data_IF_669629543704
#
_entry.id   IF_669629543704
#
_cell.length_a   1.000
_cell.length_b   1.000
_cell.length_c   1.000
_cell.angle_alpha   90.00
_cell.angle_beta   90.00
_cell.angle_gamma   90.00
#
_symmetry.space_group_name_H-M   'P 1'
#
loop_
_entity.id
_entity.type
_entity.pdbx_description
1 polymer ?
#
# COMPACT_ATOMS: atom_id res chain seq x y z
N UNK A 1 25.76 -43.84 64.66
CA UNK A 1 24.12 -43.02 64.74
C UNK A 1 23.75 -42.22 65.20
N UNK A 2 23.48 -41.30 64.44
CA UNK A 2 23.05 -40.02 65.08
C UNK A 2 21.40 -40.29 64.50
N UNK A 3 20.44 -40.11 65.91
CA UNK A 3 19.24 -40.38 65.70
C UNK A 3 18.18 -39.42 65.07
N UNK A 4 18.74 -38.82 64.42
CA UNK A 4 17.84 -37.80 62.86
C UNK A 4 18.42 -37.99 61.81
N UNK A 5 17.70 -39.12 60.99
CA UNK A 5 18.35 -39.51 59.52
C UNK A 5 18.41 -38.00 58.12
N UNK A 6 18.70 -36.78 58.73
CA UNK A 6 19.04 -35.50 58.16
C UNK A 6 20.55 -36.07 57.46
N UNK A 7 20.58 -35.86 56.12
CA UNK A 7 21.73 -35.95 55.70
C UNK A 7 21.76 -34.54 55.15
N UNK A 8 23.46 -34.26 55.79
CA UNK A 8 23.80 -33.38 55.72
C UNK A 8 24.71 -32.81 54.47
N UNK A 9 24.01 -32.92 53.50
CA UNK A 9 25.37 -33.03 51.91
C UNK A 9 25.46 -31.49 51.98
N UNK A 10 26.75 -31.04 51.77
CA UNK A 10 26.27 -29.56 51.54
C UNK A 10 26.49 -29.77 49.77
N UNK A 11 25.42 -29.50 49.05
CA UNK A 11 25.78 -29.21 47.65
C UNK A 11 26.87 -28.73 46.95
N UNK A 12 27.11 -29.29 46.54
CA UNK A 12 28.58 -28.74 45.74
C UNK A 12 28.46 -28.02 44.37
N UNK A 13 27.36 -27.94 43.87
CA UNK A 13 27.08 -27.57 42.88
C UNK A 13 26.44 -25.82 43.07
N UNK A 14 27.63 -24.90 43.92
CA UNK A 14 27.45 -23.60 43.81
C UNK A 14 28.60 -23.37 43.29
N UNK A 15 28.04 -22.56 41.79
CA UNK A 15 29.07 -22.06 40.39
C UNK A 15 29.21 -23.05 39.62
N UNK A 16 28.34 -24.36 39.26
CA UNK A 16 28.36 -24.86 38.09
C UNK A 16 27.30 -24.16 37.17
N UNK A 17 27.97 -23.12 35.84
CA UNK A 17 26.68 -22.98 35.02
C UNK A 17 26.23 -24.36 34.16
N UNK A 18 25.15 -24.85 33.93
CA UNK A 18 24.60 -25.84 33.65
C UNK A 18 25.44 -26.03 31.89
N UNK A 19 25.60 -27.15 31.42
CA UNK A 19 27.09 -27.07 30.40
C UNK A 19 25.98 -27.27 29.33
N UNK A 20 24.37 -26.69 29.34
CA UNK A 20 23.17 -26.77 28.30
C UNK A 20 23.25 -25.25 28.09
N UNK A 21 23.69 -24.59 28.96
CA UNK A 21 23.63 -22.53 28.34
C UNK A 21 24.24 -22.45 27.16
N UNK A 22 23.82 -22.07 26.36
CA UNK A 22 24.66 -21.39 25.49
C UNK A 22 25.15 -20.29 25.83
N UNK A 23 26.58 -20.30 25.42
CA UNK A 23 27.36 -18.89 25.73
C UNK A 23 26.65 -17.77 25.29
N UNK A 24 27.33 -16.91 26.35
CA UNK A 24 26.29 -15.42 26.13
C UNK A 24 27.07 -14.58 24.65
N UNK A 25 28.21 -14.97 24.29
CA UNK A 25 29.37 -14.77 22.99
C UNK A 25 28.32 -15.40 21.94
N UNK A 26 27.76 -16.34 22.16
CA UNK A 26 27.55 -17.45 20.64
C UNK A 26 26.05 -16.55 20.84
N UNK A 27 25.34 -16.42 22.25
CA UNK A 27 24.00 -15.61 21.63
C UNK A 27 24.11 -14.43 21.08
N UNK A 28 24.69 -13.59 21.59
CA UNK A 28 25.04 -12.36 20.67
C UNK A 28 25.33 -12.37 19.33
N UNK A 29 26.64 -13.62 18.89
CA UNK A 29 26.36 -14.18 17.31
C UNK A 29 25.29 -13.93 16.56
N UNK A 30 24.57 -15.16 17.25
CA UNK A 30 22.87 -15.28 16.74
C UNK A 30 22.31 -13.99 16.84
N UNK A 31 22.35 -13.25 17.61
CA UNK A 31 21.17 -11.91 17.55
C UNK A 31 22.04 -10.96 16.59
N UNK A 32 23.44 -11.03 16.58
CA UNK A 32 24.01 -9.73 15.02
C UNK A 32 23.58 -10.63 13.79
N UNK A 33 23.16 -11.99 13.71
CA UNK A 33 22.22 -12.65 12.51
C UNK A 33 21.24 -12.07 12.60
N UNK A 34 20.28 -12.13 13.48
CA UNK A 34 19.30 -12.02 13.24
C UNK A 34 18.97 -10.06 13.09
N UNK A 35 19.47 -9.81 13.27
CA UNK A 35 19.68 -8.24 13.75
C UNK A 35 20.34 -7.44 12.04
N UNK A 36 20.72 -8.58 11.17
CA UNK A 36 21.18 -8.42 10.13
C UNK A 36 20.52 -8.03 8.97
N UNK A 37 19.25 -8.64 9.36
CA UNK A 37 18.05 -8.84 8.54
C UNK A 37 17.22 -7.47 8.61
N UNK A 38 16.78 -6.79 7.46
CA UNK A 38 16.34 -5.48 7.08
C UNK A 38 14.59 -5.33 7.85
N UNK A 39 14.61 -4.70 8.23
CA UNK A 39 13.33 -4.30 9.40
C UNK A 39 12.49 -3.55 7.93
N UNK A 40 10.97 -4.30 8.03
CA UNK A 40 10.07 -3.79 7.28
C UNK A 40 9.38 -2.32 7.83
N UNK A 41 9.68 -0.97 7.32
CA UNK A 41 9.16 0.30 7.46
C UNK A 41 7.85 0.40 8.75
N UNK A 42 8.35 1.18 9.33
CA UNK A 42 7.16 1.09 10.51
C UNK A 42 5.76 1.60 10.17
N UNK A 43 5.22 2.10 8.66
CA UNK A 43 3.93 2.25 8.50
C UNK A 43 3.20 1.32 8.20
N UNK A 44 3.72 0.04 8.10
CA UNK A 44 3.23 -1.52 8.40
C UNK A 44 3.08 -1.88 9.87
N UNK A 45 3.48 -0.98 10.69
CA UNK A 45 3.78 -1.80 12.12
C UNK A 45 2.74 -0.83 13.20
N UNK A 46 1.64 -1.25 13.82
CA UNK A 46 0.78 -0.43 14.38
C UNK A 46 1.72 0.53 15.63
N UNK A 47 1.08 1.72 15.53
CA UNK A 47 1.69 2.98 16.16
C UNK A 47 1.87 2.94 17.57
N UNK A 48 1.04 1.71 18.31
CA UNK A 48 1.09 1.48 19.59
C UNK A 48 2.14 0.20 19.89
N UNK A 49 3.05 -0.47 18.82
CA UNK A 49 3.57 -1.63 19.13
C UNK A 49 5.08 -1.25 19.27
N UNK A 50 5.95 -1.94 20.14
CA UNK A 50 6.94 -1.64 19.67
C UNK A 50 7.95 -3.21 19.17
N UNK A 51 6.94 -3.75 18.29
CA UNK A 51 6.98 -4.70 17.41
C UNK A 51 7.71 -4.84 15.89
N UNK A 52 8.99 -5.34 15.63
CA UNK A 52 9.81 -4.90 14.70
C UNK A 52 8.95 -6.37 13.23
N UNK A 53 9.01 -5.66 12.27
CA UNK A 53 8.81 -7.20 11.21
C UNK A 53 9.71 -7.32 10.06
N UNK A 54 9.87 -8.61 9.87
CA UNK A 54 10.87 -9.07 8.76
C UNK A 54 10.33 -9.25 7.56
N UNK A 55 10.83 -9.76 6.46
CA UNK A 55 9.93 -9.75 5.05
C UNK A 55 8.68 -10.86 5.33
N UNK A 56 7.72 -10.59 4.38
CA UNK A 56 6.64 -11.77 4.59
C UNK A 56 7.29 -13.16 3.93
N UNK A 57 8.63 -12.89 3.05
CA UNK A 57 9.22 -14.23 2.34
C UNK A 57 10.36 -14.24 3.43
N UNK A 58 10.42 -14.42 4.36
CA UNK A 58 11.19 -14.77 5.48
C UNK A 58 10.42 -15.72 5.87
N UNK A 59 10.94 -16.89 6.81
CA UNK A 59 10.43 -17.75 8.08
C UNK A 59 11.85 -18.21 8.76
N UNK A 60 11.26 -18.67 10.02
CA UNK A 60 12.78 -19.25 10.53
C UNK A 60 13.41 -20.56 10.28
N UNK A 61 12.81 -21.51 9.11
CA UNK A 61 13.11 -22.40 8.44
C UNK A 61 14.56 -21.38 7.81
N UNK A 62 14.33 -20.29 6.62
CA UNK A 62 14.97 -19.32 5.69
C UNK A 62 16.10 -19.15 6.55
N UNK A 63 15.76 -18.42 7.48
CA UNK A 63 16.63 -17.22 8.40
C UNK A 63 17.62 -18.39 8.76
N UNK A 64 17.81 -19.51 9.34
CA UNK A 64 18.60 -20.43 10.10
C UNK A 64 18.89 -21.26 8.89
N UNK A 65 18.97 -21.39 7.81
CA UNK A 65 19.28 -22.05 6.50
C UNK A 65 20.56 -21.03 6.23
N UNK A 66 20.05 -19.61 6.24
CA UNK A 66 21.29 -18.53 6.04
C UNK A 66 21.89 -18.39 7.16
N UNK A 67 21.53 -18.40 7.99
CA UNK A 67 22.57 -18.53 9.16
C UNK A 67 23.81 -19.67 9.53
N UNK A 68 23.12 -20.84 8.79
CA UNK A 68 24.24 -21.98 8.10
C UNK A 68 25.42 -21.22 7.65
N UNK A 69 24.71 -20.59 6.30
CA UNK A 69 25.98 -20.51 5.46
C UNK A 69 26.51 -19.12 5.68
N UNK A 70 25.85 -18.29 6.66
CA UNK A 70 26.88 -17.32 7.25
C UNK A 70 27.78 -17.99 8.11
N UNK A 71 27.59 -19.06 9.08
CA UNK A 71 28.14 -19.53 10.00
C UNK A 71 29.80 -20.00 8.95
N UNK A 72 29.17 -20.85 8.22
CA UNK A 72 30.44 -21.43 7.11
C UNK A 72 31.38 -20.39 6.56
N UNK A 73 30.73 -19.11 6.15
CA UNK A 73 30.90 -18.33 5.54
C UNK A 73 32.26 -17.72 6.36
N UNK A 74 32.18 -17.09 7.71
CA UNK A 74 32.78 -16.62 8.91
C UNK A 74 33.41 -18.14 9.84
N UNK A 75 33.62 -18.79 9.21
CA UNK A 75 34.64 -20.31 9.96
C UNK A 75 33.81 -20.40 11.43
N UNK A 76 32.17 -20.32 11.79
CA UNK A 76 31.91 -20.66 13.27
C UNK A 76 31.44 -21.87 13.07
N UNK A 77 31.15 -22.23 13.87
CA UNK A 77 29.88 -23.54 14.26
C UNK A 77 28.06 -23.50 13.94
N UNK A 78 27.31 -23.76 13.97
CA UNK A 78 26.26 -22.68 14.15
C UNK A 78 25.25 -23.87 14.92
N UNK A 79 24.87 -22.89 16.16
CA UNK A 79 23.77 -23.54 17.15
C UNK A 79 23.02 -24.50 16.47
N UNK A 80 22.51 -25.07 17.30
CA UNK A 80 21.17 -25.78 16.46
C UNK A 80 20.51 -24.78 16.73
N UNK A 81 19.00 -25.38 15.23
CA UNK A 81 18.06 -24.73 15.01
C UNK A 81 16.81 -24.53 16.46
N UNK A 82 16.74 -24.68 17.17
CA UNK A 82 16.21 -24.53 18.82
C UNK A 82 16.86 -23.60 19.27
N UNK A 83 17.76 -23.53 18.78
CA UNK A 83 18.31 -22.66 20.36
C UNK A 83 18.47 -21.11 19.15
N UNK A 84 18.77 -21.14 17.97
CA UNK A 84 18.24 -20.00 17.38
C UNK A 84 17.27 -19.74 17.09
N UNK A 85 16.10 -20.41 17.32
CA UNK A 85 14.67 -19.99 17.23
C UNK A 85 14.29 -19.78 18.62
N UNK A 86 14.95 -19.99 19.61
CA UNK A 86 14.49 -19.48 21.29
C UNK A 86 15.04 -17.92 20.97
N UNK A 87 16.23 -17.61 20.80
CA UNK A 87 16.80 -16.51 20.69
C UNK A 87 16.01 -15.74 19.80
N UNK A 88 15.66 -16.08 18.21
CA UNK A 88 14.00 -15.39 17.93
C UNK A 88 13.32 -14.71 18.52
N UNK A 89 12.57 -15.66 19.38
CA UNK A 89 11.58 -15.26 20.19
C UNK A 89 12.08 -14.31 21.44
N UNK A 90 13.23 -14.68 21.37
CA UNK A 90 13.35 -13.96 23.22
C UNK A 90 13.73 -12.18 22.69
N UNK A 91 13.95 -11.45 20.83
CA UNK A 91 14.94 -10.87 20.76
C UNK A 91 13.58 -9.56 21.14
N UNK A 92 15.03 -8.52 21.60
CA UNK A 92 14.17 -7.18 22.66
C UNK A 92 14.68 -6.35 21.00
N UNK A 93 13.89 -5.23 20.16
CA UNK A 93 12.17 -5.87 20.61
C UNK A 93 11.82 -6.45 19.83
N UNK A 94 10.37 -7.07 20.29
CA UNK A 94 10.11 -8.25 19.58
C UNK A 94 9.86 -8.66 18.03
N UNK A 95 10.33 -9.52 17.68
CA UNK A 95 10.37 -10.11 15.96
C UNK A 95 9.30 -10.92 15.35
N UNK A 96 8.79 -10.20 14.64
CA UNK A 96 8.00 -11.08 13.70
C UNK A 96 7.87 -11.05 12.34
N UNK A 97 7.36 -12.53 11.12
CA UNK A 97 7.38 -11.82 10.24
C UNK A 97 6.35 -11.22 9.64
N UNK A 98 6.54 -10.45 9.02
CA UNK A 98 4.95 -9.28 8.62
C UNK A 98 3.96 -10.66 8.05
N UNK A 99 3.09 -10.83 8.38
CA UNK A 99 1.57 -11.42 7.52
C UNK A 99 1.33 -10.68 6.82
N UNK A 100 0.84 -10.04 5.52
CA UNK A 100 0.42 -9.31 4.71
C UNK A 100 -1.51 -10.15 5.30
N UNK A 101 -2.46 -9.17 5.81
CA UNK A 101 -3.52 -9.25 6.88
C UNK A 101 -3.99 -9.72 5.64
N UNK A 102 -4.09 -11.00 4.71
CA UNK A 102 -5.18 -11.66 3.92
C UNK A 102 -6.53 -11.02 4.16
N UNK A 103 -7.26 -10.08 3.55
CA UNK A 103 -8.43 -9.30 3.92
C UNK A 103 -9.85 -10.28 4.61
N UNK A 104 -9.13 -10.19 5.95
CA UNK A 104 -10.11 -10.18 7.10
C UNK A 104 -10.92 -9.39 7.38
N UNK A 105 -11.96 -9.04 7.65
CA UNK A 105 -13.08 -8.31 8.06
C UNK A 105 -13.11 -8.41 9.38
N UNK A 106 -12.48 -7.31 10.22
CA UNK A 106 -12.18 -6.83 11.07
C UNK A 106 -13.39 -6.99 12.18
N UNK A 107 -15.05 -6.52 11.89
CA UNK A 107 -16.53 -6.87 12.10
C UNK A 107 -16.36 -8.10 11.90
N UNK A 108 -16.46 -9.11 11.05
CA UNK A 108 -16.75 -10.40 11.40
C UNK A 108 -15.85 -11.41 12.21
N UNK A 109 -14.63 -10.82 11.88
CA UNK A 109 -14.09 -11.51 12.70
C UNK A 109 -14.11 -11.42 14.58
N UNK A 110 -14.33 -10.25 15.07
CA UNK A 110 -14.99 -9.76 16.49
C UNK A 110 -16.34 -10.57 16.74
N UNK A 111 -17.29 -10.85 15.40
CA UNK A 111 -18.60 -11.05 16.13
C UNK A 111 -18.74 -12.81 16.25
N UNK A 112 -17.55 -13.06 15.45
CA UNK A 112 -17.32 -14.75 15.20
C UNK A 112 -16.82 -15.09 16.43
N UNK A 113 -15.99 -14.10 17.20
CA UNK A 113 -15.31 -14.80 18.20
C UNK A 113 -15.87 -14.49 19.71
N UNK A 114 -16.88 -13.52 19.10
CA UNK A 114 -17.66 -12.79 20.37
C UNK A 114 -18.22 -14.18 20.76
N UNK A 115 -18.43 -14.31 22.28
CA UNK A 115 -19.03 -15.28 23.56
C UNK A 115 -20.43 -14.97 23.44
N UNK A 116 -20.98 -13.83 23.72
CA UNK A 116 -21.66 -12.69 23.37
C UNK A 116 -22.07 -12.17 22.04
N UNK A 117 -22.95 -12.30 21.77
CA UNK A 117 -23.61 -11.42 20.08
C UNK A 117 -24.42 -10.81 20.65
N UNK A 118 -24.86 -9.90 21.02
CA UNK A 118 -26.07 -9.00 21.26
C UNK A 118 -25.62 -8.26 21.14
N UNK A 119 -24.80 -7.49 21.89
CA UNK A 119 -24.75 -6.48 21.75
C UNK A 119 -23.51 -6.00 20.49
N UNK A 120 -22.97 -6.53 19.52
CA UNK A 120 -22.69 -6.60 18.34
C UNK A 120 -22.97 -7.30 17.14
N UNK A 121 -24.46 -8.21 17.29
CA UNK A 121 -25.49 -8.11 16.27
C UNK A 121 -25.70 -7.39 15.61
N UNK A 122 -26.35 -5.61 15.91
CA UNK A 122 -27.03 -4.95 14.59
C UNK A 122 -26.11 -4.05 14.11
N UNK A 123 -24.31 -4.15 14.46
CA UNK A 123 -23.46 -3.70 13.77
C UNK A 123 -23.10 -4.93 12.79
N UNK A 124 -22.95 -5.97 13.17
CA UNK A 124 -22.82 -6.96 12.60
C UNK A 124 -23.87 -7.31 11.06
N UNK A 125 -24.92 -7.48 11.19
CA UNK A 125 -26.24 -7.18 10.87
C UNK A 125 -26.13 -5.97 9.44
N UNK A 126 -25.81 -4.67 10.11
CA UNK A 126 -25.48 -3.97 9.03
C UNK A 126 -24.11 -3.88 8.55
N UNK A 127 -23.25 -4.24 8.88
CA UNK A 127 -22.08 -4.32 8.36
C UNK A 127 -22.63 -5.59 6.74
N UNK A 128 -23.65 -6.16 6.94
CA UNK A 128 -23.49 -7.68 5.92
C UNK A 128 -24.29 -6.86 5.52
N UNK A 129 -25.02 -6.15 5.10
CA UNK A 129 -26.44 -5.20 4.71
C UNK A 129 -25.61 -4.12 3.97
N UNK A 130 -25.07 -3.68 4.25
CA UNK A 130 -23.75 -2.93 3.07
C UNK A 130 -22.99 -3.43 2.58
N UNK A 131 -22.13 -4.63 2.67
CA UNK A 131 -21.77 -5.69 2.04
C UNK A 131 -22.47 -6.32 0.94
N UNK A 132 -23.66 -6.50 0.93
CA UNK A 132 -24.08 -6.97 -0.16
C UNK A 132 -24.75 -6.24 -1.09
N UNK A 133 -25.11 -4.82 -0.56
CA UNK A 133 -25.28 -3.23 -1.33
C UNK A 133 -24.21 -2.95 -2.02
N UNK A 134 -22.77 -3.15 -1.66
CA UNK A 134 -22.01 -2.49 -2.62
C UNK A 134 -21.19 -3.53 -3.79
N UNK A 135 -22.09 -5.07 -3.18
CA UNK A 135 -21.84 -6.05 -4.72
C UNK A 135 -22.58 -5.67 -5.15
N UNK A 136 -23.99 -5.16 -5.31
CA UNK A 136 -25.13 -5.38 -5.93
C UNK A 136 -24.67 -4.23 -6.77
N UNK A 137 -24.16 -3.20 -6.17
CA UNK A 137 -24.11 -1.94 -6.87
C UNK A 137 -23.52 -1.79 -8.32
N UNK A 138 -22.05 -2.41 -7.79
CA UNK A 138 -21.03 -2.64 -8.44
C UNK A 138 -20.61 -3.83 -9.54
N UNK A 139 -21.96 -5.00 -9.10
CA UNK A 139 -22.65 -5.87 -9.96
C UNK A 139 -23.43 -4.91 -11.47
N UNK A 140 -24.00 -4.20 -10.66
CA UNK A 140 -25.22 -3.57 -11.55
C UNK A 140 -24.57 -2.80 -12.49
N UNK A 141 -23.39 -1.69 -12.00
CA UNK A 141 -22.71 -1.11 -13.07
C UNK A 141 -21.54 -1.27 -14.27
N UNK A 142 -21.23 -2.88 -13.39
CA UNK A 142 -20.27 -3.57 -14.34
C UNK A 142 -21.01 -4.12 -15.46
N UNK A 143 -22.66 -4.57 -15.22
CA UNK A 143 -23.89 -4.91 -16.09
C UNK A 143 -23.53 -3.67 -16.94
N UNK A 144 -24.08 -2.61 -16.74
CA UNK A 144 -24.08 -1.37 -17.65
C UNK A 144 -23.15 -0.86 -18.64
N UNK A 145 -22.35 -1.04 -17.89
CA UNK A 145 -20.92 -0.71 -18.72
C UNK A 145 -20.26 -1.66 -19.65
N UNK A 146 -20.91 -3.32 -19.58
CA UNK A 146 -20.86 -4.42 -20.62
C UNK A 146 -21.74 -3.99 -21.45
N UNK A 147 -23.01 -3.91 -21.01
CA UNK A 147 -24.09 -3.94 -22.32
C UNK A 147 -24.02 -2.50 -23.10
N UNK A 148 -23.52 -0.99 -22.25
CA UNK A 148 -23.38 0.37 -22.96
C UNK A 148 -21.49 -0.06 -23.91
N UNK A 149 -21.72 -1.29 -23.83
CA UNK A 149 -19.96 -1.53 -24.42
C UNK A 149 -18.93 -0.11 -24.28
N UNK A 150 -19.20 0.25 -23.16
CA UNK A 150 -18.26 1.48 -22.40
C UNK A 150 -18.12 2.72 -23.58
N UNK A 151 -19.47 2.80 -24.26
CA UNK A 151 -19.55 4.09 -25.09
C UNK A 151 -19.56 5.38 -24.62
N UNK A 152 -20.56 5.10 -23.63
CA UNK A 152 -20.88 6.46 -22.97
C UNK A 152 -20.53 6.51 -21.57
N UNK A 153 -20.67 5.17 -20.85
CA UNK A 153 -20.44 4.57 -19.34
C UNK A 153 -19.89 3.65 -19.02
N UNK A 154 -18.71 4.09 -17.89
CA UNK A 154 -17.42 3.24 -17.43
C UNK A 154 -17.44 2.93 -16.41
N UNK A 155 -17.34 1.34 -15.52
CA UNK A 155 -16.91 0.87 -14.45
C UNK A 155 -15.77 0.22 -14.89
N UNK A 156 -15.10 1.08 -13.48
CA UNK A 156 -14.02 0.42 -13.50
C UNK A 156 -13.35 0.04 -11.74
N UNK A 157 -12.52 -0.63 -11.81
CA UNK A 157 -11.69 -0.90 -10.55
C UNK A 157 -10.73 -0.56 -10.15
N UNK A 158 -10.20 -0.29 -8.96
CA UNK A 158 -8.65 0.22 -8.84
C UNK A 158 -8.01 -0.48 -7.96
N UNK A 159 -7.08 -0.35 -7.40
CA UNK A 159 -6.27 -0.60 -5.99
C UNK A 159 -4.54 -0.47 -6.53
N UNK A 160 -3.68 -0.36 -5.40
CA UNK A 160 -2.67 -0.26 -5.11
C UNK A 160 -2.37 -1.70 -4.54
N UNK A 161 -1.13 -2.30 -5.81
CA UNK A 161 -0.63 -3.50 -5.76
C UNK A 161 0.03 -3.50 -4.40
N UNK A 162 0.79 -4.73 -3.47
CA UNK A 162 1.94 -4.60 -2.78
C UNK A 162 2.91 -4.55 -3.58
N UNK A 163 4.19 -4.07 -2.71
CA UNK A 163 5.14 -3.34 -3.18
C UNK A 163 5.61 -4.54 -3.64
N UNK A 164 6.68 -4.11 -5.08
CA UNK A 164 7.27 -4.76 -5.62
C UNK A 164 8.73 -4.40 -5.54
N UNK A 165 9.55 -5.81 -4.88
CA UNK A 165 11.27 -5.21 -4.52
C UNK A 165 11.98 -5.04 -5.89
N UNK A 166 12.77 -4.15 -5.52
CA UNK A 166 14.27 -4.34 -6.59
C UNK A 166 15.61 -5.10 -5.82
N UNK A 167 16.51 -5.60 -6.00
CA UNK A 167 16.60 -6.95 -6.69
C UNK A 167 14.85 -7.65 -6.10
N UNK A 168 14.37 -8.64 -7.09
CA UNK A 168 13.89 -9.68 -7.41
C UNK A 168 14.06 -10.52 -7.54
N UNK A 169 15.13 -11.49 -6.86
CA UNK A 169 15.95 -12.58 -6.98
C UNK A 169 15.68 -13.76 -5.92
N UNK A 170 15.90 -14.78 -6.55
CA UNK A 170 15.83 -15.62 -4.87
C UNK A 170 17.05 -16.11 -4.49
N UNK A 171 17.95 -15.37 -4.45
CA UNK A 171 19.03 -15.68 -4.24
C UNK A 171 19.43 -14.61 -2.29
N UNK A 172 20.19 -15.92 -1.97
CA UNK A 172 19.85 -15.86 0.11
C UNK A 172 20.42 -14.39 0.21
N UNK A 173 21.22 -13.55 -0.36
CA UNK A 173 21.82 -12.12 0.18
C UNK A 173 20.65 -11.01 -0.08
N UNK A 174 19.81 -11.25 -1.01
CA UNK A 174 18.84 -10.53 -0.97
C UNK A 174 17.94 -9.82 0.16
N UNK A 175 17.75 -11.30 1.18
CA UNK A 175 17.17 -11.14 2.28
C UNK A 175 17.87 -10.33 3.14
N UNK A 176 19.32 -10.14 3.29
CA UNK A 176 19.90 -9.26 3.79
C UNK A 176 19.86 -7.43 3.86
N UNK A 177 19.68 -7.25 2.80
CA UNK A 177 19.67 -5.98 2.19
C UNK A 177 18.45 -5.02 1.73
N UNK A 178 18.28 -4.24 1.79
CA UNK A 178 17.48 -2.74 1.50
C UNK A 178 17.36 -3.20 0.01
N UNK A 179 15.81 -3.05 0.05
CA UNK A 179 15.82 -3.13 -1.50
C UNK A 179 14.80 -1.53 -2.39
N UNK A 180 15.18 -1.42 -3.46
CA UNK A 180 13.84 -0.48 -3.79
C UNK A 180 12.63 -1.01 -4.27
N UNK A 181 11.75 -0.17 -3.53
CA UNK A 181 10.56 0.02 -4.04
C UNK A 181 9.84 0.39 -4.93
N UNK A 182 9.19 -0.67 -5.28
CA UNK A 182 8.13 -0.54 -7.17
C UNK A 182 6.72 -0.64 -6.51
N UNK A 183 5.97 0.30 -7.17
CA UNK A 183 4.69 0.73 -7.00
C UNK A 183 4.14 0.24 -7.91
N UNK A 184 3.25 -0.21 -8.34
CA UNK A 184 2.04 -0.51 -9.84
C UNK A 184 0.65 -0.33 -9.10
N UNK A 185 0.17 0.92 -9.30
CA UNK A 185 -0.93 0.95 -9.68
C UNK A 185 -2.29 0.59 -10.64
N UNK A 186 -2.95 -0.30 -10.32
CA UNK A 186 -4.04 -0.78 -11.58
C UNK A 186 -5.22 -0.54 -11.67
N UNK A 187 -5.66 -0.53 -12.18
CA UNK A 187 -6.87 0.30 -13.38
C UNK A 187 -7.34 -1.05 -13.76
N UNK A 188 -8.81 -1.98 -13.54
CA UNK A 188 -9.34 -2.48 -14.07
C UNK A 188 -10.82 -2.05 -14.48
N UNK A 189 -10.93 -2.12 -16.38
CA UNK A 189 -12.05 -1.14 -16.72
C UNK A 189 -13.31 -2.74 -17.16
N UNK A 190 -13.98 -2.78 -16.54
CA UNK A 190 -15.29 -3.99 -16.47
C UNK A 190 -16.04 -3.94 -17.69
N UNK A 191 -15.66 -2.80 -18.64
CA UNK A 191 -16.58 -2.59 -20.19
C UNK A 191 -15.63 -3.30 -21.04
N UNK A 192 -14.41 -3.40 -20.99
CA UNK A 192 -13.45 -3.98 -22.37
C UNK A 192 -13.00 -5.04 -21.58
N UNK A 193 -12.63 -5.33 -20.32
CA UNK A 193 -11.27 -5.66 -19.35
C UNK A 193 -10.12 -5.69 -19.89
N UNK A 194 -9.99 -4.30 -20.29
CA UNK A 194 -8.69 -3.74 -20.39
C UNK A 194 -7.86 -3.73 -18.50
N UNK A 195 -6.83 -4.33 -18.61
CA UNK A 195 -5.82 -3.91 -17.23
C UNK A 195 -5.15 -2.74 -17.35
N UNK A 196 -4.88 -1.75 -16.87
CA UNK A 196 -3.66 -0.23 -16.94
C UNK A 196 -2.95 -0.26 -15.99
N UNK A 197 -2.05 -0.20 -15.77
CA UNK A 197 -0.88 -0.47 -14.91
C UNK A 197 -0.38 1.04 -14.39
N UNK A 198 -0.55 1.52 -13.43
CA UNK A 198 0.79 2.86 -13.66
C UNK A 198 2.11 2.37 -12.63
N UNK A 199 3.19 2.24 -13.17
CA UNK A 199 4.45 1.49 -12.27
C UNK A 199 5.37 2.59 -11.98
N UNK A 200 5.72 2.71 -10.94
CA UNK A 200 6.83 3.77 -10.74
C UNK A 200 7.57 3.18 -9.43
N UNK A 201 9.32 3.68 -9.39
CA UNK A 201 9.81 3.05 -8.38
C UNK A 201 9.40 4.87 -7.40
N UNK A 202 10.29 4.29 -6.04
CA UNK A 202 10.04 5.17 -4.68
C UNK A 202 11.29 6.55 -5.11
N UNK A 203 12.27 6.03 -6.34
CA UNK A 203 12.90 7.49 -6.66
C UNK A 203 12.05 8.57 -7.83
N UNK A 204 10.56 7.68 -8.12
CA UNK A 204 9.89 8.80 -9.10
C UNK A 204 8.82 9.32 -8.38
N UNK A 205 8.07 8.50 -7.28
CA UNK A 205 7.32 9.30 -6.12
C UNK A 205 6.73 8.08 -4.91
N UNK A 206 6.19 9.04 -4.34
CA UNK A 206 5.67 8.22 -3.09
C UNK A 206 4.46 7.54 -3.61
N UNK A 207 3.74 6.98 -2.76
CA UNK A 207 2.26 5.64 -3.03
C UNK A 207 1.17 6.85 -2.41
N UNK A 208 0.93 8.15 -2.26
CA UNK A 208 0.29 9.28 -1.69
C UNK A 208 -0.83 9.71 -2.92
N UNK A 209 -2.19 10.02 -2.04
CA UNK A 209 -3.40 10.37 -2.68
C UNK A 209 -2.55 11.10 -4.02
N UNK A 210 -1.81 12.06 -4.12
CA UNK A 210 -0.95 12.89 -5.59
C UNK A 210 -0.93 11.76 -6.40
N UNK A 211 -0.57 10.79 -6.21
CA UNK A 211 0.20 9.67 -7.34
C UNK A 211 -0.95 9.25 -7.63
N UNK A 212 -2.14 8.57 -6.68
CA UNK A 212 -3.29 7.95 -6.92
C UNK A 212 -4.03 9.03 -8.07
N UNK A 213 -4.61 10.02 -7.39
CA UNK A 213 -5.39 10.84 -8.25
C UNK A 213 -4.70 11.48 -9.03
N UNK A 214 -3.21 11.77 -9.78
CA UNK A 214 -2.64 11.68 -10.92
C UNK A 214 -2.76 10.66 -12.10
N UNK A 215 -2.70 9.43 -11.31
CA UNK A 215 -2.89 8.72 -12.67
C UNK A 215 -4.20 8.20 -12.64
N UNK A 216 -4.97 8.06 -11.96
CA UNK A 216 -6.46 8.55 -11.99
C UNK A 216 -7.51 9.69 -12.84
N UNK A 217 -6.74 10.63 -13.02
CA UNK A 217 -6.64 12.15 -13.77
C UNK A 217 -6.38 11.45 -15.20
N UNK A 218 -5.18 10.73 -15.48
CA UNK A 218 -4.23 10.50 -16.78
C UNK A 218 -5.52 9.25 -17.42
N UNK A 219 -5.65 8.31 -17.14
CA UNK A 219 -6.88 7.23 -16.84
C UNK A 219 -8.16 7.81 -17.61
N UNK A 220 -8.74 9.02 -17.09
CA UNK A 220 -9.47 9.80 -17.37
C UNK A 220 -9.45 10.91 -18.55
N UNK A 221 -8.63 11.26 -18.91
CA UNK A 221 -7.79 11.69 -19.94
C UNK A 221 -7.82 10.69 -21.43
N UNK A 222 -7.74 9.77 -21.21
CA UNK A 222 -7.04 8.74 -22.00
C UNK A 222 -8.73 7.96 -22.39
N UNK A 223 -9.69 8.19 -21.79
CA UNK A 223 -10.82 7.72 -22.23
C UNK A 223 -11.24 8.17 -23.62
N UNK A 224 -12.30 7.46 -24.02
CA UNK A 224 -12.67 7.97 -25.29
C UNK A 224 -13.77 9.53 -25.31
N UNK A 225 -13.83 10.17 -26.33
CA UNK A 225 -14.71 11.55 -26.23
C UNK A 225 -16.21 10.79 -25.96
N UNK A 226 -16.35 9.93 -26.20
CA UNK A 226 -18.24 9.32 -26.26
C UNK A 226 -18.45 9.06 -24.51
N UNK A 227 -17.04 8.85 -23.88
CA UNK A 227 -17.11 8.65 -22.28
C UNK A 227 -18.07 10.19 -21.51
N UNK A 228 -19.11 9.68 -21.03
CA UNK A 228 -19.54 10.47 -20.39
C UNK A 228 -19.66 10.59 -18.80
N UNK A 229 -19.91 9.11 -18.72
CA UNK A 229 -19.96 8.94 -16.94
C UNK A 229 -18.81 7.71 -16.74
N UNK A 230 -18.00 7.86 -15.32
CA UNK A 230 -17.05 7.12 -14.78
C UNK A 230 -17.70 6.41 -13.67
N UNK A 231 -18.26 5.66 -13.13
CA UNK A 231 -18.02 4.79 -12.21
C UNK A 231 -16.93 4.04 -11.45
N UNK A 232 -16.32 4.11 -10.80
CA UNK A 232 -15.10 3.06 -9.97
C UNK A 232 -15.26 2.79 -8.31
N UNK A 233 -14.48 1.70 -8.72
CA UNK A 233 -14.68 1.02 -7.08
C UNK A 233 -13.25 0.70 -6.73
N UNK A 234 -12.91 1.19 -5.62
CA UNK A 234 -11.58 1.22 -4.73
C UNK A 234 -11.98 0.56 -3.10
N UNK A 235 -11.07 0.26 -2.50
CA UNK A 235 -10.93 -0.21 -0.98
C UNK A 235 -11.21 1.51 -0.40
N UNK A 236 -11.48 1.74 1.12
CA UNK A 236 -11.85 2.86 1.81
C UNK A 236 -10.13 3.24 2.34
N UNK A 237 -9.67 3.34 1.43
CA UNK A 237 -7.92 3.62 1.96
C UNK A 237 -8.02 5.03 2.24
N UNK A 238 -7.72 6.24 3.81
CA UNK A 238 -8.14 7.56 3.16
C UNK A 238 -6.59 7.98 2.89
N UNK A 239 -5.81 7.43 3.53
CA UNK A 239 -4.46 8.06 2.58
C UNK A 239 -4.11 8.10 1.20
N UNK A 240 -4.85 7.52 0.38
CA UNK A 240 -4.56 6.89 -1.05
C UNK A 240 -6.05 7.50 -1.94
N UNK A 241 -6.78 7.06 -1.22
CA UNK A 241 -8.04 6.66 -2.43
C UNK A 241 -9.43 8.07 -1.76
N UNK A 242 -9.81 7.64 -0.16
CA UNK A 242 -10.90 8.55 0.36
C UNK A 242 -10.32 9.62 0.78
N UNK A 243 -10.39 11.16 -0.05
CA UNK A 243 -9.92 11.82 0.46
C UNK A 243 -9.70 13.45 -0.24
N UNK A 244 -9.26 14.61 0.27
CA UNK A 244 -10.05 15.85 -0.65
C UNK A 244 -9.19 16.16 -1.73
N UNK A 245 -8.28 15.59 -1.52
CA UNK A 245 -7.25 15.61 -2.87
C UNK A 245 -7.48 14.60 -4.27
N UNK A 246 -7.83 13.45 -3.98
CA UNK A 246 -8.29 12.83 -5.27
C UNK A 246 -9.49 13.31 -5.73
N UNK A 247 -10.61 13.62 -4.43
CA UNK A 247 -11.53 14.82 -4.67
C UNK A 247 -11.43 15.75 -5.55
N UNK A 248 -10.56 16.42 -5.25
CA UNK A 248 -10.28 17.70 -6.17
C UNK A 248 -9.72 17.23 -7.40
N UNK A 249 -8.97 16.40 -7.47
CA UNK A 249 -8.48 15.80 -8.98
C UNK A 249 -9.99 15.25 -9.66
N UNK A 250 -11.05 14.73 -8.86
CA UNK A 250 -12.28 14.15 -9.85
C UNK A 250 -13.01 16.05 -10.46
N UNK A 251 -13.51 16.96 -9.17
CA UNK A 251 -13.60 18.01 -9.72
C UNK A 251 -13.03 18.55 -10.73
N UNK A 252 -11.70 18.68 -10.90
CA UNK A 252 -10.87 19.30 -11.80
C UNK A 252 -11.49 18.44 -13.25
N UNK A 253 -10.71 16.98 -13.07
CA UNK A 253 -11.47 16.18 -14.16
C UNK A 253 -12.71 16.61 -14.92
N UNK A 254 -13.82 16.48 -14.15
CA UNK A 254 -15.33 16.79 -15.09
C UNK A 254 -15.61 18.53 -15.30
N UNK A 255 -14.50 19.26 -15.07
CA UNK A 255 -14.74 20.92 -14.73
C UNK A 255 -13.98 20.81 -16.14
N UNK A 256 -12.89 20.44 -16.32
CA UNK A 256 -11.67 20.29 -17.80
C UNK A 256 -12.07 19.44 -19.05
N UNK A 257 -12.60 18.04 -18.29
CA UNK A 257 -12.79 17.14 -19.47
C UNK A 257 -13.79 17.61 -20.20
N UNK A 258 -13.92 18.21 -21.56
CA UNK A 258 -15.14 18.47 -22.34
C UNK A 258 -16.18 17.24 -22.30
N UNK A 259 -15.94 16.22 -22.51
CA UNK A 259 -16.91 14.91 -22.53
C UNK A 259 -17.86 14.74 -21.06
N UNK A 260 -16.79 14.44 -20.24
CA UNK A 260 -17.40 13.92 -18.75
C UNK A 260 -18.07 15.03 -17.91
N UNK A 261 -19.37 14.09 -17.89
CA UNK A 261 -20.27 15.10 -17.08
C UNK A 261 -20.24 14.18 -15.80
N UNK A 262 -20.32 13.06 -15.15
CA UNK A 262 -20.10 12.45 -13.89
C UNK A 262 -19.09 11.53 -14.01
N UNK A 263 -18.27 12.00 -12.57
CA UNK A 263 -17.48 10.77 -12.01
C UNK A 263 -18.37 10.52 -10.04
N UNK A 264 -18.31 8.79 -10.56
CA UNK A 264 -18.92 8.40 -9.22
C UNK A 264 -17.65 7.87 -8.37
N UNK A 265 -17.01 8.42 -7.23
CA UNK A 265 -15.67 7.72 -7.00
C UNK A 265 -17.02 6.79 -5.67
N UNK A 266 -16.88 5.45 -5.65
CA UNK A 266 -17.59 4.43 -4.99
C UNK A 266 -16.48 3.43 -3.83
N UNK A 267 -16.74 3.47 -2.90
CA UNK A 267 -16.32 3.01 -1.73
C UNK A 267 -16.37 1.18 -1.06
N UNK A 268 -15.99 0.40 -1.31
CA UNK A 268 -16.28 -0.86 -0.94
C UNK A 268 -16.42 -1.47 0.54
N UNK A 269 -17.19 -2.34 1.20
CA UNK A 269 -16.85 -2.53 2.72
C UNK A 269 -15.84 -2.99 3.17
N UNK A 270 -15.05 -2.49 3.86
CA UNK A 270 -13.69 -2.99 3.90
C UNK A 270 -13.81 -4.44 4.67
N UNK A 271 -12.25 -5.33 3.91
CA UNK A 271 -12.33 -6.93 4.15
C UNK A 271 -13.47 -8.00 3.17
N UNK A 272 -14.28 -7.08 2.31
CA UNK A 272 -15.58 -8.07 1.38
C UNK A 272 -15.49 -7.09 0.58
N UNK A 273 -13.87 -6.39 -0.05
CA UNK A 273 -13.47 -5.76 -1.22
C UNK A 273 -13.48 -7.04 -2.03
N UNK A 274 -14.11 -7.59 -3.53
CA UNK A 274 -13.60 -8.04 -4.74
C UNK A 274 -13.58 -7.24 -5.54
N UNK A 275 -12.37 -7.21 -5.64
CA UNK A 275 -11.66 -5.69 -6.63
C UNK A 275 -10.98 -6.97 -7.98
N UNK A 276 -12.07 -6.45 -9.44
CA UNK A 276 -11.04 -7.16 -10.61
C UNK A 276 -9.31 -6.85 -10.85
N UNK A 277 -9.16 -5.56 -10.11
CA UNK A 277 -7.90 -5.05 -9.77
C UNK A 277 -6.90 -6.41 -9.14
N UNK A 278 -7.58 -6.60 -8.29
CA UNK A 278 -7.23 -7.76 -7.33
C UNK A 278 -6.89 -9.26 -8.13
N UNK A 279 -7.31 -9.29 -9.14
CA UNK A 279 -7.23 -10.63 -10.54
C UNK A 279 -6.09 -9.91 -11.07
N UNK A 280 -6.23 -8.56 -11.14
CA UNK A 280 -4.78 -8.24 -12.32
C UNK A 280 -3.54 -8.85 -11.25
N UNK A 281 -3.57 -8.18 -10.25
CA UNK A 281 -2.21 -8.64 -8.77
C UNK A 281 -2.04 -9.84 -8.59
N UNK A 282 -3.35 -10.70 -8.80
CA UNK A 282 -3.07 -12.60 -8.61
C UNK A 282 -2.46 -12.72 -9.71
N UNK A 283 -2.41 -12.07 -10.96
CA UNK A 283 -1.96 -12.88 -12.06
C UNK A 283 -0.22 -12.09 -12.50
N UNK A 284 -0.01 -11.16 -12.24
CA UNK A 284 1.38 -10.50 -12.07
C UNK A 284 2.19 -11.12 -11.26
N UNK A 285 1.60 -11.69 -9.37
CA UNK A 285 1.86 -12.68 -8.43
C UNK A 285 2.51 -13.70 -9.29
N UNK A 286 1.52 -14.51 -9.78
CA UNK A 286 2.06 -16.17 -10.75
C UNK A 286 2.77 -15.68 -11.72
N UNK A 287 3.19 -14.46 -12.35
CA UNK A 287 4.08 -14.43 -13.13
C UNK A 287 5.28 -14.08 -12.60
N UNK A 288 5.02 -13.03 -11.93
CA UNK A 288 7.04 -13.67 -11.03
C UNK A 288 7.21 -14.36 -10.48
N UNK A 289 6.89 -15.45 -10.33
CA UNK A 289 7.37 -16.39 -9.10
C UNK A 289 8.87 -17.05 -9.97
N UNK A 290 8.96 -17.00 -11.28
CA UNK A 290 10.14 -17.83 -11.93
C UNK A 290 10.83 -16.32 -12.92
N UNK A 291 11.29 -15.28 -12.15
CA UNK A 291 11.29 -14.70 -12.74
C UNK A 291 12.31 -13.55 -12.14
N UNK A 292 13.56 -13.42 -12.65
CA UNK A 292 14.42 -12.45 -11.61
C UNK A 292 13.72 -11.11 -12.38
N UNK A 293 14.27 -10.07 -11.36
CA UNK A 293 13.81 -8.62 -11.40
C UNK A 293 14.95 -7.29 -10.83
N UNK A 294 15.51 -6.78 -11.70
CA UNK A 294 16.22 -6.49 -11.47
C UNK A 294 16.83 -4.73 -11.23
N UNK A 295 15.49 -4.11 -12.01
CA UNK A 295 15.54 -2.58 -12.66
C UNK A 295 13.51 -2.48 -12.86
N UNK A 296 12.73 -1.24 -12.83
CA UNK A 296 11.88 -0.64 -12.83
C UNK A 296 10.90 -1.14 -13.89
N UNK A 297 12.19 -0.76 -14.85
CA UNK A 297 11.40 -1.51 -16.73
C UNK A 297 11.31 -2.87 -16.34
N UNK A 298 12.38 -4.09 -15.87
CA UNK A 298 11.87 -5.42 -16.13
C UNK A 298 10.47 -5.54 -15.17
N UNK A 299 10.54 -4.90 -14.33
CA UNK A 299 8.89 -5.38 -13.45
C UNK A 299 7.95 -4.47 -14.66
N UNK A 300 7.60 -3.37 -15.85
CA UNK A 300 6.74 -3.18 -15.95
C UNK A 300 7.05 -4.07 -17.99
N UNK A 301 7.66 -5.05 -18.03
CA UNK A 301 7.83 -5.54 -19.25
C UNK A 301 7.19 -7.51 -18.71
N UNK A 302 7.58 -7.59 -17.87
CA UNK A 302 6.59 -8.39 -16.48
C UNK A 302 5.12 -8.28 -16.44
N UNK A 303 5.12 -7.32 -16.12
CA UNK A 303 3.23 -7.13 -15.71
C UNK A 303 2.97 -6.59 -16.81
N UNK A 304 3.21 -6.37 -18.10
CA UNK A 304 2.62 -6.47 -19.77
C UNK A 304 2.20 -7.50 -20.24
N UNK A 305 3.57 -8.68 -19.76
CA UNK A 305 3.01 -9.78 -20.38
C UNK A 305 2.56 -10.93 -19.43
N UNK A 306 2.20 -10.26 -18.00
CA UNK A 306 1.67 -11.06 -17.09
C UNK A 306 0.53 -11.84 -17.49
N UNK A 307 -0.30 -11.20 -18.61
CA UNK A 307 -1.99 -11.89 -19.54
C UNK A 307 -1.76 -11.52 -20.28
N UNK A 308 -2.27 -12.45 -20.78
CA UNK A 308 -2.32 -12.99 -22.17
C UNK A 308 -3.88 -12.94 -22.93
N UNK A 309 -4.82 -13.88 -22.49
CA UNK A 309 -5.84 -12.98 -22.60
C UNK A 309 -6.87 -12.09 -21.82
N UNK A 310 -7.45 -11.41 -21.58
CA UNK A 310 -8.21 -11.23 -23.63
C UNK A 310 -7.27 -10.25 -24.52
N UNK A 311 -6.29 -9.57 -23.55
CA UNK A 311 -4.91 -8.84 -23.96
C UNK A 311 -3.56 -8.39 -23.08
N UNK A 312 -2.47 -8.41 -23.39
CA UNK A 312 -1.43 -7.83 -22.41
C UNK A 312 -1.90 -6.56 -21.54
N UNK A 313 -1.31 -5.95 -20.51
CA UNK A 313 -2.02 -5.00 -19.79
C UNK A 313 -1.48 -3.75 -20.19
N UNK A 314 -1.87 -2.86 -20.19
CA UNK A 314 -1.40 -1.40 -20.99
C UNK A 314 -0.38 -0.88 -19.17
N UNK A 315 0.93 -0.89 -19.50
CA UNK A 315 1.74 -0.39 -18.47
C UNK A 315 2.25 0.80 -18.87
N UNK A 316 1.87 2.12 -17.84
CA UNK A 316 2.51 3.38 -17.93
C UNK A 316 3.74 3.25 -16.84
N UNK A 317 4.93 3.29 -17.58
CA UNK A 317 6.06 3.45 -16.33
C UNK A 317 6.07 5.24 -16.19
N UNK A 318 5.92 5.46 -14.86
CA UNK A 318 5.50 7.22 -14.54
C UNK A 318 6.66 7.53 -14.16
N UNK A 319 6.87 8.80 -14.16
CA UNK A 319 8.15 9.61 -13.81
C UNK A 319 7.85 10.39 -13.21
N UNK A 320 8.88 11.33 -12.14
CA UNK A 320 8.59 12.14 -11.47
C UNK A 320 7.91 13.66 -11.71
N UNK A 321 8.35 13.89 -12.84
CA UNK A 321 7.80 14.97 -13.56
C UNK A 321 6.11 14.50 -14.38
N UNK A 322 5.91 13.75 -14.51
CA UNK A 322 4.38 12.92 -14.26
C UNK A 322 3.09 13.29 -13.30
N UNK A 323 3.84 13.55 -12.18
CA UNK A 323 2.99 13.85 -10.77
C UNK A 323 2.38 14.87 -10.86
N UNK A 324 1.19 15.13 -10.35
CA UNK A 324 0.56 16.41 -10.12
C UNK A 324 0.60 16.64 -8.46
N UNK A 325 0.95 18.05 -8.25
CA UNK A 325 0.55 18.35 -6.97
C UNK A 325 -0.73 18.79 -6.74
N UNK A 326 -1.66 17.62 -6.32
CA UNK A 326 -2.66 17.59 -5.53
C UNK A 326 -3.18 18.90 -4.61
N UNK A 327 -1.92 18.72 -3.41
CA UNK A 327 -1.86 19.54 -2.54
C UNK A 327 -2.35 21.10 -2.80
N UNK A 328 -1.34 21.53 -3.74
CA UNK A 328 -1.71 22.71 -4.13
C UNK A 328 -2.53 23.09 -5.13
N UNK A 329 -3.41 22.02 -5.52
CA UNK A 329 -4.84 22.51 -6.18
C UNK A 329 -6.01 22.41 -5.05
N UNK A 330 -5.95 21.47 -4.26
CA UNK A 330 -6.75 22.10 -2.87
C UNK A 330 -6.86 23.12 -2.32
N UNK A 331 -5.15 23.54 -2.21
CA UNK A 331 -5.21 25.13 -1.47
C UNK A 331 -5.42 26.13 -2.64
N UNK A 332 -5.60 25.92 -4.01
CA UNK A 332 -6.00 26.72 -4.35
C UNK A 332 -7.53 27.13 -5.18
N UNK A 333 -8.26 26.11 -4.55
CA UNK A 333 -9.98 25.84 -4.70
C UNK A 333 -10.79 25.38 -4.24
N UNK A 334 -10.30 24.46 -2.81
CA UNK A 334 -11.28 24.26 -2.14
C UNK A 334 -10.53 24.49 -0.55
N UNK A 335 -11.58 25.04 -0.54
CA UNK A 335 -12.23 25.98 0.98
C UNK A 335 -12.45 25.09 1.95
N UNK A 336 -13.69 24.09 1.59
CA UNK A 336 -14.57 23.32 2.51
C UNK A 336 -15.01 21.93 1.97
N UNK A 337 -14.54 21.11 3.08
CA UNK A 337 -14.47 19.97 3.08
C UNK A 337 -15.29 19.73 4.55
N UNK A 338 -15.27 20.14 5.37
CA UNK A 338 -15.64 20.02 6.68
C UNK A 338 -17.03 19.79 6.52
N UNK A 339 -17.99 20.88 6.45
CA UNK A 339 -19.10 20.83 7.07
C UNK A 339 -19.72 20.56 5.34
N UNK A 340 -20.97 19.95 5.72
CA UNK A 340 -21.91 20.33 4.62
C UNK A 340 -22.99 21.46 4.10
N UNK A 341 -23.80 21.39 3.34
CA UNK A 341 -24.56 22.69 2.93
C UNK A 341 -25.75 22.56 4.50
N UNK A 342 -25.96 22.13 4.89
CA UNK A 342 -26.49 21.81 5.86
C UNK A 342 -26.45 22.54 7.26
N UNK A 343 -24.75 23.06 7.34
CA UNK A 343 -24.05 22.95 8.68
C UNK A 343 -23.45 21.69 9.33
N UNK A 344 -23.55 20.75 8.84
CA UNK A 344 -23.20 19.62 9.66
C UNK A 344 -21.61 19.01 9.35
N UNK A 345 -21.44 18.09 10.30
CA UNK A 345 -19.29 17.62 10.14
C UNK A 345 -19.56 16.67 9.26
N UNK A 346 -18.74 16.62 8.33
CA UNK A 346 -18.84 15.57 7.09
C UNK A 346 -17.75 14.35 7.70
N UNK A 347 -18.19 13.27 8.08
CA UNK A 347 -17.53 12.15 8.63
C UNK A 347 -17.16 11.51 7.11
N UNK A 348 -15.61 11.86 6.74
CA UNK A 348 -14.84 10.91 5.01
C UNK A 348 -14.95 9.51 5.51
N UNK A 349 -14.84 9.40 6.46
CA UNK A 349 -13.79 7.81 7.43
C UNK A 349 -15.65 7.19 7.06
N UNK A 350 -17.20 7.56 6.71
CA UNK A 350 -17.83 6.94 6.73
C UNK A 350 -18.57 7.22 5.48
N UNK A 351 -18.05 8.12 4.27
CA UNK A 351 -18.37 8.21 3.42
C UNK A 351 -18.35 6.74 2.18
N UNK A 352 -19.71 6.05 1.48
CA UNK A 352 -19.15 5.12 0.77
C UNK A 352 -19.25 5.42 -0.75
N UNK A 353 -19.91 7.00 -1.35
CA UNK A 353 -20.16 7.28 -2.94
C UNK A 353 -19.29 8.99 -2.28
N UNK A 354 -18.69 9.40 -3.39
CA UNK A 354 -18.84 10.64 -4.10
C UNK A 354 -19.16 10.82 -5.36
N UNK A 355 -19.81 11.65 -5.36
CA UNK A 355 -19.89 11.88 -7.03
C UNK A 355 -19.99 13.22 -7.19
N UNK A 356 -19.36 13.48 -8.47
CA UNK A 356 -18.59 14.75 -9.05
C UNK A 356 -19.43 15.24 -10.48
N UNK A 357 -20.19 15.67 -10.59
CA UNK A 357 -21.22 16.24 -11.92
C UNK A 357 -20.43 17.86 -12.14
N UNK A 358 -20.34 17.58 -13.78
CA UNK A 358 -19.84 18.75 -14.70
C UNK A 358 -20.55 20.28 -14.36
N UNK A 359 -22.33 20.14 -14.13
CA UNK A 359 -23.11 20.99 -14.40
C UNK A 359 -22.99 21.90 -13.01
N UNK A 360 -22.19 21.23 -11.64
CA UNK A 360 -22.26 21.70 -10.50
C UNK A 360 -20.69 21.77 -10.22
N UNK A 361 -19.55 22.47 -10.48
CA UNK A 361 -18.28 21.93 -10.59
C UNK A 361 -17.83 22.16 -9.09
N UNK A 362 -18.40 23.23 -8.11
CA UNK A 362 -17.94 23.14 -7.22
C UNK A 362 -18.53 22.34 -5.90
N UNK A 363 -19.28 21.47 -6.14
CA UNK A 363 -20.06 20.33 -5.29
C UNK A 363 -20.01 18.97 -5.07
N UNK A 364 -19.25 18.57 -4.28
CA UNK A 364 -18.67 17.35 -3.86
C UNK A 364 -20.28 16.99 -3.14
N UNK A 365 -20.58 15.80 -4.21
CA UNK A 365 -22.32 15.18 -3.50
C UNK A 365 -21.59 13.65 -2.96
N UNK A 366 -22.22 13.54 -1.75
CA UNK A 366 -21.33 11.94 -0.78
C UNK A 366 -23.06 11.64 -0.23
N UNK A 367 -22.69 10.51 -0.26
CA UNK A 367 -23.76 8.96 0.93
C UNK A 367 -22.93 8.51 1.54
N UNK A 368 -23.51 8.38 2.29
CA UNK A 368 -23.12 7.49 3.56
C UNK A 368 -23.46 5.65 3.60
N UNK A 369 -25.38 6.11 3.11
CA UNK A 369 -25.80 4.40 2.70
C UNK A 369 -26.20 4.86 1.36
N UNK A 370 -25.30 3.33 1.01
CA UNK A 370 -25.86 3.30 -0.77
C UNK A 370 -26.92 3.10 -1.25
N UNK A 371 -28.30 2.43 -0.23
CA UNK A 371 -29.64 2.94 -0.37
C UNK A 371 -30.33 3.94 -0.25
N UNK A 372 -29.78 5.17 0.47
CA UNK A 372 -30.44 6.22 0.48
C UNK A 372 -31.05 7.07 -0.91
N UNK A 373 -32.09 7.83 -1.06
CA UNK A 373 -32.30 8.47 -1.86
C UNK A 373 -31.88 9.16 -2.56
N UNK A 374 -31.07 10.40 -1.42
CA UNK A 374 -30.40 11.68 -1.50
C UNK A 374 -29.32 11.82 -1.58
N UNK A 375 -28.73 12.65 -1.84
CA UNK A 375 -27.17 12.80 -1.65
C UNK A 375 -26.77 14.16 -0.58
N UNK A 376 -25.92 14.05 -0.06
CA UNK A 376 -25.47 15.25 0.73
C UNK A 376 -24.73 15.54 -0.06
N UNK A 377 -24.75 17.16 0.32
CA UNK A 377 -23.34 18.02 -0.37
C UNK A 377 -23.08 19.30 0.57
N UNK A 378 -21.04 19.19 -0.25
CA UNK A 378 -20.69 20.07 0.15
C UNK A 378 -19.95 21.34 -0.67
N UNK A 379 -20.61 21.85 -0.49
CA UNK A 379 -19.80 23.44 -1.47
C UNK A 379 -18.56 23.41 -1.23
N UNK A 380 -17.48 22.88 -2.04
CA UNK A 380 -16.11 23.45 -2.01
C UNK A 380 -15.46 24.92 -1.87
N UNK A 381 -16.69 25.46 -2.34
CA UNK A 381 -16.06 27.23 -2.69
C UNK A 381 -16.28 27.72 -1.30
N UNK A 382 -17.70 27.69 -0.32
CA UNK A 382 -17.92 27.79 0.71
C UNK A 382 -16.46 28.29 1.59
N UNK A 383 -16.79 29.27 1.74
CA UNK A 383 -15.20 30.09 2.99
C UNK A 383 -16.59 30.74 3.78
N UNK A 384 -16.26 30.30 4.84
CA UNK A 384 -17.14 31.04 6.36
C UNK A 384 -16.26 32.48 6.12
N UNK A 385 -14.91 32.57 6.16
CA UNK A 385 -14.05 33.58 6.76
C UNK A 385 -13.22 34.57 5.83
N UNK A 386 -13.63 34.35 4.73
CA UNK A 386 -12.92 35.36 3.42
C UNK A 386 -14.22 35.13 2.07
N UNK A 387 -14.96 36.32 1.72
CA UNK A 387 -15.36 36.99 1.00
C UNK A 387 -14.75 37.10 -0.30
N UNK A 388 -14.02 36.05 -0.96
CA UNK A 388 -13.16 36.42 -1.82
C UNK A 388 -13.65 35.76 -3.18
N UNK A 389 -13.28 36.80 -4.07
CA UNK A 389 -13.73 35.86 -5.46
C UNK A 389 -13.82 34.86 -6.23
N UNK A 390 -14.14 33.99 -6.26
CA UNK A 390 -14.55 32.35 -6.52
C UNK A 390 -13.47 32.08 -7.61
N UNK A 391 -12.28 31.33 -7.49
CA UNK A 391 -11.75 31.07 -8.57
C UNK A 391 -12.23 30.21 -9.70
N UNK A 392 -12.19 30.11 -10.80
CA UNK A 392 -12.75 29.54 -12.17
C UNK A 392 -11.78 28.28 -12.12
N UNK A 393 -12.10 26.61 -12.12
CA UNK A 393 -11.26 25.72 -12.82
C UNK A 393 -11.01 25.87 -14.25
N UNK A 394 -11.26 26.93 -14.61
CA UNK A 394 -10.61 27.66 -15.75
C UNK A 394 -9.21 27.98 -15.94
N UNK A 395 -9.40 28.62 -14.65
CA UNK A 395 -7.54 29.49 -14.84
C UNK A 395 -6.85 28.37 -14.07
N UNK A 396 -7.08 27.71 -13.68
CA UNK A 396 -6.42 26.66 -12.69
C UNK A 396 -5.35 26.14 -13.52
N UNK A 397 -4.03 26.08 -13.45
CA UNK A 397 -2.97 25.06 -14.08
C UNK A 397 -2.51 24.70 -13.03
N UNK A 398 -2.64 22.49 -13.40
CA UNK A 398 -1.83 21.89 -12.27
C UNK A 398 -0.80 22.18 -12.42
N UNK A 399 0.31 21.93 -11.05
CA UNK A 399 1.62 21.78 -11.00
C UNK A 399 2.21 20.58 -10.71
N UNK A 400 3.32 20.44 -11.40
CA UNK A 400 4.18 18.97 -11.02
C UNK A 400 4.57 18.62 -9.54
N UNK A 401 4.65 17.61 -8.84
CA UNK A 401 4.50 17.91 -7.50
C UNK A 401 6.14 17.87 -7.03
N UNK A 402 6.98 16.85 -7.97
CA UNK A 402 8.43 16.83 -8.21
C UNK A 402 9.15 17.48 -9.21
N UNK A 403 10.17 18.00 -8.88
CA UNK A 403 10.49 18.77 -9.60
C UNK A 403 11.89 17.84 -10.12
N UNK A 404 12.32 16.77 -9.35
CA UNK A 404 13.38 15.97 -9.46
C UNK A 404 13.25 14.99 -9.05
N UNK A 405 14.30 13.61 -9.38
CA UNK A 405 14.12 12.38 -8.60
C UNK A 405 14.34 12.45 -7.22
N UNK A 406 13.30 11.59 -6.40
CA UNK A 406 13.29 11.50 -5.03
C UNK A 406 14.60 10.89 -4.53
N UNK A 407 15.08 10.74 -3.68
CA UNK A 407 16.56 10.17 -3.06
C UNK A 407 16.08 9.09 -2.41
N UNK A 408 16.66 8.14 -2.20
CA UNK A 408 16.74 7.36 -1.55
C UNK A 408 17.41 7.37 -0.15
N UNK A 409 17.73 6.19 0.86
CA UNK A 409 18.06 6.48 1.97
C UNK A 409 19.83 6.00 1.55
N UNK A 410 20.68 6.57 2.01
CA UNK A 410 22.62 6.31 1.86
C UNK A 410 22.99 4.79 1.96
N UNK A 411 22.24 4.01 2.92
CA UNK A 411 21.89 3.07 3.37
C UNK A 411 21.20 2.15 2.06
N UNK A 412 20.11 2.25 1.83
CA UNK A 412 19.59 1.82 0.94
C UNK A 412 20.66 1.71 -0.26
N UNK A 413 20.73 2.92 -0.39
CA UNK A 413 22.03 2.97 -2.18
C UNK A 413 23.27 1.66 -1.63
N UNK A 414 23.65 2.07 -0.42
CA UNK A 414 24.86 1.00 -0.09
C UNK A 414 25.10 -0.01 -0.37
N UNK A 415 23.62 -0.77 0.06
CA UNK A 415 22.66 -2.13 -0.11
C UNK A 415 22.96 -2.72 -1.27
N UNK A 416 21.98 -1.98 -2.25
CA UNK A 416 22.38 -2.25 -3.56
C UNK A 416 23.46 -2.06 -4.19
N UNK A 417 24.41 -1.53 -3.94
CA UNK A 417 25.79 -1.27 -4.31
C UNK A 417 26.57 -2.74 -3.91
N UNK A 418 26.12 -3.15 -2.61
CA UNK A 418 26.79 -4.14 -2.19
C UNK A 418 26.30 -5.43 -2.90
N UNK A 419 25.25 -5.71 -3.50
CA UNK A 419 24.59 -6.67 -4.26
C UNK A 419 25.04 -6.60 -5.61
N UNK A 420 25.38 -5.08 -5.89
CA UNK A 420 25.86 -5.58 -7.15
C UNK A 420 27.47 -5.91 -7.74
N UNK A 421 28.05 -5.28 -6.70
CA UNK A 421 29.21 -5.55 -6.23
C UNK A 421 29.91 -7.50 -6.48
N UNK A 422 28.81 -7.92 -5.19
CA UNK A 422 29.41 -9.45 -5.74
C UNK A 422 28.17 -9.83 -6.42
N UNK A 423 27.86 -9.73 -7.39
CA UNK A 423 27.40 -10.45 -8.76
C UNK A 423 25.73 -11.17 -8.54
N UNK A 424 25.07 -10.15 -7.40
CA UNK A 424 23.62 -10.84 -6.87
C UNK A 424 22.57 -9.64 -8.04
N UNK A 425 22.92 -8.72 -7.88
CA UNK A 425 22.03 -8.13 -9.34
C UNK A 425 23.75 -8.40 -10.55
N UNK A 426 23.53 -8.47 -11.25
CA UNK A 426 24.33 -8.62 -12.73
C UNK A 426 24.72 -7.14 -13.09
N UNK A 427 26.13 -7.27 -13.15
CA UNK A 427 26.78 -6.04 -14.24
C UNK A 427 26.15 -4.93 -14.63
N UNK A 428 25.30 -5.98 -15.74
CA UNK A 428 24.02 -4.90 -16.93
C UNK A 428 23.53 -4.07 -16.37
N UNK A 429 23.32 -4.29 -14.89
CA UNK A 429 22.30 -3.30 -13.98
C UNK A 429 23.17 -2.47 -13.59
N UNK A 430 24.68 -1.79 -13.82
CA UNK A 430 25.55 -0.64 -12.97
C UNK A 430 25.06 0.46 -12.90
N UNK A 431 24.77 0.63 -14.43
CA UNK A 431 24.24 2.11 -14.58
C UNK A 431 22.93 2.72 -14.39
N UNK A 432 21.93 1.24 -13.70
CA UNK A 432 20.39 1.52 -12.91
C UNK A 432 20.93 1.98 -11.91
N UNK A 433 21.11 1.00 -10.86
CA UNK A 433 21.84 1.01 -9.28
C UNK A 433 22.81 2.52 -9.30
N UNK A 434 23.99 2.86 -10.09
CA UNK A 434 25.04 4.22 -9.92
C UNK A 434 23.92 5.26 -10.05
N UNK A 435 23.81 5.14 -10.74
CA UNK A 435 21.98 6.45 -11.38
C UNK A 435 21.17 6.73 -10.58
N UNK A 436 21.07 6.15 -9.21
CA UNK A 436 19.78 6.08 -8.18
C UNK A 436 20.45 7.49 -7.28
N UNK A 437 19.51 8.82 -7.20
CA UNK A 437 19.94 9.70 -6.30
C UNK A 437 19.61 9.04 -5.21
N UNK A 438 20.55 9.74 -3.51
CA UNK A 438 20.80 8.75 -2.40
C UNK A 438 21.16 10.41 -1.61
N UNK A 439 20.44 10.36 -0.37
CA UNK A 439 20.56 10.94 0.91
C UNK A 439 20.79 10.66 2.46
N UNK A 440 21.66 11.06 2.82
CA UNK A 440 21.51 10.94 4.73
C UNK A 440 20.38 12.19 5.09
N UNK A 441 20.14 13.01 4.69
CA UNK A 441 18.96 14.01 5.28
C UNK A 441 17.55 13.34 5.09
N UNK A 442 17.68 12.53 6.73
CA UNK A 442 16.04 12.15 6.93
C UNK A 442 14.75 13.23 6.40
N UNK A 443 15.10 14.44 6.40
CA UNK A 443 14.06 15.08 6.70
C UNK A 443 13.37 15.21 4.70
N UNK A 444 14.44 14.77 3.52
CA UNK A 444 13.90 15.07 2.49
C UNK A 444 13.57 12.88 2.08
N UNK A 445 13.82 12.67 3.00
CA UNK A 445 13.32 10.84 2.97
C UNK A 445 11.74 10.64 3.29
N UNK A 446 11.26 11.96 4.62
CA UNK A 446 10.44 11.93 4.90
C UNK A 446 9.01 12.49 3.75
N UNK A 447 9.32 13.41 3.01
CA UNK A 447 8.42 13.66 2.03
C UNK A 447 8.06 12.06 0.94
N UNK A 448 8.40 10.69 1.55
CA UNK A 448 7.88 9.41 1.46
C UNK A 448 6.60 9.10 2.28
N UNK A 449 6.51 10.23 3.33
CA UNK A 449 5.38 9.32 4.62
C UNK A 449 4.60 10.52 4.71
N UNK A 450 4.45 11.76 4.33
CA UNK A 450 3.96 12.57 4.36
C UNK A 450 2.31 12.82 3.58
N UNK A 451 1.80 11.80 4.24
CA UNK A 451 0.40 11.99 3.52
C UNK A 451 -0.87 11.18 4.48
N UNK A 452 -0.32 10.36 5.19
CA UNK A 452 -1.38 9.79 6.34
C UNK A 452 -2.00 10.24 7.54
N UNK A 453 -1.14 11.19 8.19
CA UNK A 453 -1.81 11.74 9.59
C UNK A 453 -2.88 13.28 9.52
N UNK A 454 -3.06 14.16 8.58
CA UNK A 454 -4.21 14.88 8.91
C UNK A 454 -5.17 14.29 8.00
N UNK A 455 -6.31 13.53 8.77
CA UNK A 455 -7.28 13.99 9.19
C UNK A 455 -8.42 12.62 9.44
#
# INVERSE_FOLDING_TARGET
>A
MSSTGLFIGHDKRIDSKPHNITPIAIKQQVMSHIDSFPKIESHYCRRDSKKEYLSPELNISIMYRLYQEYCEENDMSPVSRFVYQSIFHEHDPPLSFYKPKKDQCTVCNVFKASQNKEPSRANFENHKRREKESLEMKGNDKKRAVENKGREFRAISFDLQAILPIPFAGDSQVYYKSHLNVYNFTIYDCSNKDGICYVWDETHGSKGSSEIGTCLYKYLQSLPQTVEHVATFSDTCGGQNRNKFVSAAMLYSVSKLTNLKTIDLKFMESGHSYLEADSMHATIERARRHTKNYTTREWCLLISASRLRPRPYHVNNMQYCDFLDLQQLVECIVNNTSLNNNGEKVSWIRIKWLRFEKRSPNIIQYKYDLSADFFYEIDVSANKRRSGRKRSWDSVQLKRKYATRLPISEKKKSDLLYLLNHETIPMDYADFINNLPSTSDLSKLMLHSQSEDDQ
#
